data_IF_064595170777
#
_entry.id   IF_064595170777
#
_cell.length_a   1.000
_cell.length_b   1.000
_cell.length_c   1.000
_cell.angle_alpha   90.00
_cell.angle_beta   90.00
_cell.angle_gamma   90.00
#
_symmetry.space_group_name_H-M   'P 1'
#
loop_
_entity.id
_entity.type
_entity.pdbx_description
1 polymer ?
#
# COMPACT_ATOMS: atom_id res chain seq x y z
N UNK A 1 48.15 38.64 34.18
CA UNK A 1 46.93 37.24 35.22
C UNK A 1 47.11 36.42 33.81
N UNK A 2 48.44 35.96 33.50
CA UNK A 2 49.06 34.83 34.54
C UNK A 2 47.94 32.98 34.37
N UNK A 3 48.28 32.07 33.43
CA UNK A 3 49.76 31.37 33.55
C UNK A 3 49.76 30.61 31.78
N UNK A 4 50.65 30.65 30.88
CA UNK A 4 51.83 30.26 31.06
C UNK A 4 51.70 28.31 30.47
N UNK A 5 52.05 27.78 29.39
CA UNK A 5 53.52 26.67 29.17
C UNK A 5 52.27 25.19 29.36
N UNK A 6 53.04 24.31 28.55
CA UNK A 6 53.99 23.55 28.24
C UNK A 6 54.36 22.88 26.81
N UNK A 7 55.27 23.05 26.18
CA UNK A 7 56.02 22.67 24.56
C UNK A 7 56.45 21.12 25.11
N UNK A 8 56.24 19.95 24.49
CA UNK A 8 57.34 18.92 24.45
C UNK A 8 57.40 18.31 23.18
N UNK A 9 58.68 17.97 22.77
CA UNK A 9 59.40 17.61 21.25
C UNK A 9 60.64 16.63 21.55
N UNK A 10 60.22 15.90 20.24
CA UNK A 10 61.34 14.54 19.80
C UNK A 10 61.55 13.64 20.86
N UNK A 11 61.99 12.72 20.14
CA UNK A 11 62.76 11.80 19.38
C UNK A 11 62.39 10.31 19.01
N UNK A 12 62.14 9.98 18.15
CA UNK A 12 62.78 9.13 17.48
C UNK A 12 63.49 7.40 17.41
N UNK A 13 63.33 6.96 16.20
CA UNK A 13 63.91 6.02 16.43
C UNK A 13 63.49 4.30 16.43
N UNK A 14 62.88 2.96 15.64
CA UNK A 14 63.78 2.46 14.64
C UNK A 14 62.43 1.68 14.12
N UNK A 15 62.65 1.54 12.73
CA UNK A 15 62.73 0.43 11.81
C UNK A 15 61.68 -0.72 11.72
N UNK A 16 61.04 -1.24 11.35
CA UNK A 16 60.84 -2.08 9.80
C UNK A 16 59.63 -2.38 8.97
N UNK A 17 58.91 -2.37 8.13
CA UNK A 17 58.08 -2.84 6.91
C UNK A 17 56.93 -3.65 7.14
N UNK A 18 55.94 -3.29 6.87
CA UNK A 18 55.08 -4.05 5.45
C UNK A 18 53.31 -3.55 5.54
N UNK A 19 53.98 -3.43 4.16
CA UNK A 19 52.98 -2.56 3.05
C UNK A 19 51.43 -2.97 3.12
N UNK A 20 50.43 -2.39 3.42
CA UNK A 20 49.24 -2.49 2.46
C UNK A 20 48.45 -1.40 2.14
N UNK A 21 48.20 -0.78 0.88
CA UNK A 21 47.84 0.10 0.05
C UNK A 21 46.25 0.03 0.55
N UNK A 22 46.29 1.87 1.09
CA UNK A 22 45.10 2.68 0.84
C UNK A 22 44.77 3.56 0.32
N UNK A 23 44.28 3.30 -0.73
CA UNK A 23 43.92 4.08 -1.75
C UNK A 23 42.86 5.01 -1.28
N UNK A 24 43.01 6.22 -1.40
CA UNK A 24 42.18 7.28 -1.19
C UNK A 24 41.43 8.00 -1.75
N UNK A 25 39.90 8.07 -1.35
CA UNK A 25 38.66 8.29 -1.77
C UNK A 25 38.46 9.90 -1.29
N UNK A 26 39.09 10.48 -2.08
CA UNK A 26 39.39 12.02 -2.18
C UNK A 26 39.41 12.57 -3.35
N UNK A 27 38.15 12.43 -3.59
CA UNK A 27 38.14 13.67 -5.37
C UNK A 27 36.51 13.29 -5.26
N UNK A 28 35.59 13.84 -4.78
CA UNK A 28 34.19 13.90 -5.19
C UNK A 28 33.44 14.96 -4.54
N UNK A 29 34.49 16.60 -4.99
CA UNK A 29 33.66 17.60 -4.81
C UNK A 29 33.52 18.34 -6.29
N UNK A 30 32.90 18.67 -6.32
CA UNK A 30 32.72 19.32 -8.01
C UNK A 30 32.76 18.12 -9.01
N UNK A 31 31.19 18.10 -9.65
CA UNK A 31 31.30 17.86 -10.67
C UNK A 31 29.87 18.58 -11.53
N UNK A 32 29.90 19.70 -11.88
CA UNK A 32 28.97 20.68 -12.55
C UNK A 32 28.34 19.61 -13.84
N UNK A 33 27.11 19.83 -14.17
CA UNK A 33 26.30 18.99 -15.11
C UNK A 33 26.63 19.46 -16.52
N UNK A 34 27.88 19.25 -17.18
CA UNK A 34 27.76 18.77 -18.67
C UNK A 34 27.81 18.10 -19.54
N UNK A 35 26.90 18.63 -20.68
CA UNK A 35 26.14 17.97 -21.73
C UNK A 35 27.10 16.98 -22.40
N UNK A 36 27.20 15.55 -22.17
CA UNK A 36 28.52 14.60 -22.88
C UNK A 36 27.38 14.02 -23.56
N UNK A 37 27.78 14.56 -25.04
CA UNK A 37 27.28 13.96 -26.21
C UNK A 37 28.82 12.64 -27.13
N UNK A 38 28.93 11.90 -26.37
CA UNK A 38 29.95 10.98 -27.12
C UNK A 38 30.29 9.86 -26.68
N UNK A 39 30.39 9.02 -27.28
CA UNK A 39 30.62 7.32 -26.87
C UNK A 39 31.38 7.18 -25.93
N UNK A 40 31.53 7.09 -24.71
CA UNK A 40 32.03 6.84 -24.14
C UNK A 40 32.19 5.72 -22.84
N UNK A 41 32.05 4.28 -22.82
CA UNK A 41 32.24 3.43 -22.30
C UNK A 41 32.62 3.05 -20.91
N UNK A 42 33.28 3.67 -20.76
CA UNK A 42 34.28 3.63 -19.14
C UNK A 42 34.39 4.26 -18.47
N UNK A 43 33.18 4.50 -17.50
CA UNK A 43 33.12 5.16 -16.06
C UNK A 43 31.09 4.77 -15.62
N UNK A 44 31.45 3.40 -15.49
CA UNK A 44 29.96 2.48 -14.62
C UNK A 44 30.57 2.30 -13.13
N UNK A 45 29.74 2.45 -12.67
CA UNK A 45 29.67 2.03 -11.34
C UNK A 45 29.39 0.30 -11.31
N UNK A 46 30.51 -0.27 -10.29
CA UNK A 46 30.49 -1.72 -10.63
C UNK A 46 29.36 -2.12 -9.46
N UNK A 47 28.13 -2.88 -9.69
CA UNK A 47 26.84 -3.51 -8.92
C UNK A 47 25.74 -4.12 -9.88
N UNK A 48 25.11 -4.78 -9.91
CA UNK A 48 24.28 -5.58 -10.92
C UNK A 48 22.63 -5.03 -10.43
N UNK A 49 22.65 -4.34 -9.01
CA UNK A 49 21.64 -3.67 -8.93
C UNK A 49 21.37 -2.04 -9.57
N UNK A 50 22.90 -1.68 -9.07
CA UNK A 50 23.34 -0.55 -9.81
C UNK A 50 23.23 -0.21 -11.15
N UNK A 51 23.73 -1.06 -12.19
CA UNK A 51 23.53 -1.66 -13.47
C UNK A 51 22.44 -1.20 -13.69
N UNK A 52 21.24 -1.83 -13.05
CA UNK A 52 20.05 -2.07 -14.07
C UNK A 52 19.19 -0.83 -13.66
N UNK A 53 19.67 -0.18 -12.32
CA UNK A 53 19.34 1.31 -12.14
C UNK A 53 19.05 2.17 -13.40
N UNK A 54 21.41 2.37 -13.52
CA UNK A 54 21.22 3.63 -14.54
C UNK A 54 20.86 2.35 -16.11
N UNK A 55 20.78 1.84 -15.91
CA UNK A 55 20.10 1.43 -17.66
C UNK A 55 18.50 1.95 -17.69
N UNK A 56 17.66 2.33 -16.56
CA UNK A 56 16.24 2.68 -16.33
C UNK A 56 16.36 3.93 -16.82
N UNK A 57 17.78 5.08 -16.27
CA UNK A 57 18.31 6.35 -16.16
C UNK A 57 18.56 6.52 -18.00
N UNK A 58 19.00 5.55 -18.45
CA UNK A 58 19.78 5.73 -20.11
C UNK A 58 18.69 5.70 -20.72
N UNK A 59 17.28 4.72 -20.78
CA UNK A 59 15.76 4.30 -21.32
C UNK A 59 15.19 5.66 -20.70
N UNK A 60 15.54 6.78 -20.39
CA UNK A 60 14.53 7.58 -20.10
C UNK A 60 13.68 7.50 -18.77
N UNK A 61 13.28 6.07 -18.39
CA UNK A 61 12.05 5.83 -17.42
C UNK A 61 12.00 6.50 -16.41
N UNK A 62 13.45 6.83 -15.46
CA UNK A 62 13.47 7.52 -14.46
C UNK A 62 14.32 8.90 -14.39
N UNK A 63 14.45 9.66 -14.13
CA UNK A 63 15.66 10.45 -13.49
C UNK A 63 16.54 9.91 -12.54
N UNK A 64 17.71 10.68 -12.23
CA UNK A 64 19.00 10.17 -11.33
C UNK A 64 18.23 11.16 -9.78
N UNK A 65 18.32 9.85 -8.95
CA UNK A 65 17.97 10.37 -7.30
C UNK A 65 18.72 10.14 -6.33
N UNK A 66 19.21 11.62 -5.45
CA UNK A 66 20.67 10.97 -4.54
C UNK A 66 19.98 9.79 -3.49
N UNK A 67 19.16 10.35 -3.10
CA UNK A 67 18.38 9.01 -1.78
C UNK A 67 18.22 7.99 -2.66
N UNK A 68 17.43 7.84 -3.80
CA UNK A 68 17.64 5.71 -4.68
C UNK A 68 19.11 5.57 -4.04
N UNK A 69 20.38 6.47 -5.07
CA UNK A 69 21.68 5.86 -4.92
C UNK A 69 22.45 5.31 -3.50
N UNK A 70 22.23 6.30 -2.45
CA UNK A 70 22.40 5.44 -1.30
C UNK A 70 21.53 4.45 -0.66
N UNK A 71 20.46 4.26 -1.31
CA UNK A 71 19.21 3.16 -0.91
C UNK A 71 20.09 2.10 -1.74
N UNK A 72 20.66 2.11 -3.11
CA UNK A 72 20.65 0.75 -4.02
C UNK A 72 22.50 0.70 -3.57
N UNK A 73 23.17 1.61 -3.11
CA UNK A 73 24.51 1.07 -2.51
C UNK A 73 24.24 0.06 -1.34
N UNK A 74 23.36 0.31 -0.55
CA UNK A 74 23.39 -0.69 0.53
C UNK A 74 22.28 -1.85 0.13
N UNK A 75 21.77 -2.04 -0.97
CA UNK A 75 21.36 -3.07 -1.67
C UNK A 75 22.03 -4.41 -2.24
N UNK A 76 23.12 -3.47 -2.73
CA UNK A 76 24.49 -4.53 -3.53
C UNK A 76 24.99 -4.49 -2.09
N UNK A 77 25.67 -4.14 -1.22
CA UNK A 77 26.11 -4.70 -0.17
C UNK A 77 25.39 -5.96 0.36
N UNK A 78 24.19 -5.71 0.24
CA UNK A 78 23.27 -7.08 1.11
C UNK A 78 23.28 -7.77 0.12
N UNK A 79 23.22 -7.66 -1.56
CA UNK A 79 23.04 -8.41 -2.56
C UNK A 79 24.46 -9.62 -2.47
N UNK A 80 25.74 -8.44 -2.47
CA UNK A 80 26.97 -9.57 -2.13
C UNK A 80 27.11 -10.08 -1.24
N UNK A 81 26.55 -9.93 -0.05
CA UNK A 81 26.67 -10.84 1.44
C UNK A 81 26.22 -12.43 0.86
N UNK A 82 24.53 -12.34 0.12
CA UNK A 82 24.01 -12.89 0.27
C UNK A 82 24.10 -14.09 -1.11
N UNK A 83 25.36 -13.33 -1.51
CA UNK A 83 26.05 -14.53 -2.29
C UNK A 83 26.66 -16.16 -2.12
N UNK A 84 27.01 -15.63 -0.82
CA UNK A 84 27.98 -16.59 -0.02
C UNK A 84 27.19 -16.74 1.17
N UNK A 85 25.75 -16.45 1.35
CA UNK A 85 24.70 -16.88 2.20
C UNK A 85 23.86 -18.18 2.25
N UNK A 86 23.99 -19.22 2.89
CA UNK A 86 23.37 -20.50 2.99
C UNK A 86 22.78 -20.64 4.28
N UNK A 87 21.58 -20.86 3.95
CA UNK A 87 20.42 -21.19 5.25
C UNK A 87 20.21 -22.43 5.43
N UNK A 88 21.08 -22.13 6.70
CA UNK A 88 21.25 -23.81 7.68
C UNK A 88 20.21 -23.72 8.22
N UNK A 89 19.49 -25.25 7.98
CA UNK A 89 18.34 -25.74 9.22
C UNK A 89 18.87 -25.59 10.12
N UNK A 90 17.90 -25.66 11.46
CA UNK A 90 18.29 -25.92 12.71
C UNK A 90 18.72 -27.20 13.33
N UNK A 91 19.64 -28.06 13.18
CA UNK A 91 19.79 -29.51 13.31
C UNK A 91 19.36 -30.07 14.69
N UNK A 92 18.48 -31.17 15.05
CA UNK A 92 18.02 -31.50 16.47
C UNK A 92 19.40 -31.37 17.61
N UNK A 93 20.17 -31.68 17.18
CA UNK A 93 21.47 -31.26 18.26
C UNK A 93 22.41 -30.69 18.19
N UNK A 94 21.90 -28.99 17.78
CA UNK A 94 22.15 -27.96 17.97
C UNK A 94 22.32 -27.70 19.28
N UNK A 95 21.18 -27.74 19.43
CA UNK A 95 20.51 -27.25 21.36
C UNK A 95 21.42 -27.66 22.14
N UNK A 96 22.45 -28.84 22.17
CA UNK A 96 23.05 -29.65 23.31
C UNK A 96 24.28 -28.52 23.36
N UNK A 97 24.98 -28.24 22.57
CA UNK A 97 26.12 -27.46 22.39
C UNK A 97 25.69 -26.18 22.01
N UNK A 98 25.68 -25.15 23.16
CA UNK A 98 25.74 -23.76 23.09
C UNK A 98 26.27 -23.05 21.94
N UNK A 99 26.02 -22.77 20.39
CA UNK A 99 26.43 -22.71 19.06
C UNK A 99 25.60 -21.28 19.43
N UNK A 100 26.56 -20.01 18.91
CA UNK A 100 26.45 -18.80 18.54
C UNK A 100 25.36 -18.54 18.09
N UNK A 101 23.81 -17.86 17.72
CA UNK A 101 23.14 -17.71 16.98
C UNK A 101 23.65 -17.13 15.68
N UNK A 102 23.44 -18.13 14.73
CA UNK A 102 24.02 -18.10 13.21
C UNK A 102 23.65 -17.18 13.07
N UNK A 103 24.28 -15.34 12.52
CA UNK A 103 24.45 -14.13 12.31
C UNK A 103 23.64 -14.49 10.15
N UNK A 104 22.37 -14.46 10.78
CA UNK A 104 21.63 -14.22 9.10
C UNK A 104 21.92 -12.99 9.02
N UNK A 105 22.07 -12.22 7.56
CA UNK A 105 22.41 -10.82 7.21
C UNK A 105 21.07 -9.98 7.09
N UNK A 106 21.23 -8.83 7.83
CA UNK A 106 20.28 -7.77 8.10
C UNK A 106 19.20 -7.82 6.86
N UNK A 107 17.91 -7.78 7.43
CA UNK A 107 16.90 -7.42 5.82
C UNK A 107 16.94 -5.64 5.78
N UNK A 108 15.82 -5.54 5.03
CA UNK A 108 16.00 -3.99 4.41
C UNK A 108 14.54 -3.85 4.94
N UNK A 109 14.11 -2.62 5.50
CA UNK A 109 12.55 -2.23 5.84
C UNK A 109 13.44 -0.77 5.12
N UNK A 110 12.68 -0.86 3.76
CA UNK A 110 12.17 0.73 3.19
C UNK A 110 11.17 1.78 3.12
N UNK A 111 11.05 2.92 3.61
CA UNK A 111 9.87 3.25 4.07
C UNK A 111 10.37 4.54 3.74
N UNK A 112 8.94 5.09 3.24
CA UNK A 112 8.60 6.87 3.07
C UNK A 112 7.67 7.27 2.64
N UNK A 113 7.64 8.28 1.94
CA UNK A 113 6.10 8.79 1.27
C UNK A 113 6.09 8.29 -0.09
N UNK A 114 4.83 8.01 -0.81
CA UNK A 114 4.49 6.94 -1.94
C UNK A 114 4.66 7.98 -2.70
N UNK A 115 5.25 6.94 -4.37
CA UNK A 115 5.97 7.75 -5.32
C UNK A 115 7.21 7.73 -5.37
N UNK A 116 8.02 7.48 -3.92
CA UNK A 116 9.79 7.79 -4.12
C UNK A 116 10.12 6.52 -4.81
N UNK A 117 9.28 5.55 -5.54
CA UNK A 117 10.32 4.41 -5.93
C UNK A 117 10.53 3.00 -5.21
N UNK A 118 10.05 3.45 -3.92
CA UNK A 118 10.49 2.12 -3.23
C UNK A 118 10.17 0.21 -3.39
N UNK A 119 8.94 0.25 -3.94
CA UNK A 119 8.61 -0.31 -5.06
C UNK A 119 9.75 -1.06 -6.00
N UNK A 120 9.69 -0.38 -6.99
CA UNK A 120 11.04 -0.26 -7.68
C UNK A 120 12.12 -0.71 -7.21
N UNK A 121 12.82 0.03 -6.20
CA UNK A 121 13.90 -0.45 -5.74
C UNK A 121 14.26 -1.57 -5.01
N UNK A 122 12.52 -2.54 -4.53
CA UNK A 122 12.53 -3.72 -4.13
C UNK A 122 12.42 -4.40 -5.78
N UNK A 123 11.95 -4.30 -6.38
CA UNK A 123 12.01 -4.82 -7.96
C UNK A 123 13.24 -5.15 -8.55
N UNK A 124 14.23 -4.04 -8.44
CA UNK A 124 15.71 -4.13 -9.21
C UNK A 124 16.00 -5.17 -7.87
N UNK A 125 16.03 -5.22 -6.70
CA UNK A 125 16.77 -5.66 -6.31
C UNK A 125 16.57 -7.21 -6.11
N UNK A 126 15.66 -7.44 -6.54
CA UNK A 126 14.67 -8.95 -6.37
C UNK A 126 14.88 -10.05 -7.66
N UNK A 127 14.98 -9.08 -8.50
CA UNK A 127 15.54 -9.23 -10.16
C UNK A 127 17.04 -9.94 -9.92
N UNK A 128 17.71 -8.88 -9.46
CA UNK A 128 19.21 -9.27 -9.51
C UNK A 128 19.47 -10.16 -7.97
N UNK A 129 18.89 -10.41 -7.24
CA UNK A 129 19.23 -11.41 -5.91
C UNK A 129 19.88 -12.60 -6.51
N UNK A 130 20.88 -13.28 -6.02
CA UNK A 130 21.90 -14.57 -6.17
C UNK A 130 20.70 -15.41 -5.38
N UNK A 131 19.95 -15.37 -4.41
CA UNK A 131 18.89 -16.32 -4.12
C UNK A 131 17.98 -17.31 -5.05
N UNK A 132 17.82 -18.09 -5.21
CA UNK A 132 17.06 -19.12 -6.02
C UNK A 132 15.51 -18.94 -5.04
N UNK A 133 15.72 -19.24 -3.89
CA UNK A 133 14.30 -19.52 -3.06
C UNK A 133 13.28 -17.84 -2.71
N UNK A 134 12.72 -17.36 -3.97
CA UNK A 134 12.74 -15.68 -3.35
C UNK A 134 11.04 -15.48 -3.39
N UNK A 135 10.52 -15.24 -2.62
CA UNK A 135 8.91 -14.77 -2.85
C UNK A 135 8.57 -13.58 -2.61
N UNK A 136 7.69 -12.73 -3.66
CA UNK A 136 7.40 -11.68 -3.48
C UNK A 136 5.87 -11.38 -3.87
N UNK A 137 5.41 -10.56 -2.46
CA UNK A 137 3.80 -10.52 -2.71
C UNK A 137 3.14 -9.19 -1.99
N UNK A 138 2.26 -9.03 -2.13
CA UNK A 138 1.74 -8.11 -1.35
C UNK A 138 1.24 -8.23 0.86
N UNK A 139 1.54 -7.40 1.43
CA UNK A 139 1.66 -8.09 2.74
C UNK A 139 0.25 -8.02 2.77
N UNK A 140 -1.07 -7.78 2.65
CA UNK A 140 -2.11 -8.64 2.95
C UNK A 140 -2.47 -9.84 2.29
N UNK A 141 -2.17 -9.98 1.09
CA UNK A 141 -2.21 -11.32 0.81
C UNK A 141 -0.67 -12.39 1.13
N UNK A 142 -0.07 -11.81 1.89
CA UNK A 142 0.70 -12.52 2.63
C UNK A 142 -0.23 -13.38 3.52
N UNK A 143 -0.45 -12.37 4.54
CA UNK A 143 -1.30 -12.32 5.84
C UNK A 143 -2.42 -13.34 5.53
N UNK A 144 -3.18 -13.32 4.21
CA UNK A 144 -4.00 -14.32 3.84
C UNK A 144 -3.59 -15.73 3.77
N UNK A 145 -2.86 -15.70 3.15
CA UNK A 145 -2.39 -16.99 3.00
C UNK A 145 -1.43 -17.71 4.07
N UNK A 146 -1.01 -17.00 4.92
CA UNK A 146 -0.65 -17.05 6.25
C UNK A 146 -1.72 -17.81 7.42
N UNK A 147 -3.10 -17.28 7.26
CA UNK A 147 -4.25 -17.40 7.90
C UNK A 147 -4.76 -18.42 7.45
N UNK A 148 -4.97 -19.02 6.05
CA UNK A 148 -5.03 -20.07 5.59
C UNK A 148 -4.33 -21.29 5.60
N UNK A 149 -3.33 -21.45 5.90
CA UNK A 149 -2.25 -22.30 6.41
C UNK A 149 -2.67 -22.67 7.64
N UNK A 150 -2.67 -21.80 8.72
CA UNK A 150 -2.67 -21.61 10.10
C UNK A 150 -4.32 -22.71 10.30
N UNK A 151 -5.01 -22.37 9.27
CA UNK A 151 -6.69 -22.60 9.61
C UNK A 151 -6.99 -24.00 8.85
N UNK A 152 -5.54 -24.19 7.92
CA UNK A 152 -5.66 -25.74 7.71
C UNK A 152 -4.92 -27.09 8.89
N UNK A 153 -3.71 -26.17 8.90
CA UNK A 153 -3.20 -26.82 10.28
C UNK A 153 -3.99 -27.32 11.37
N UNK A 154 -4.83 -26.57 12.29
CA UNK A 154 -5.36 -26.83 13.52
C UNK A 154 -6.64 -27.24 12.93
N UNK A 155 -7.45 -27.50 11.64
CA UNK A 155 -8.83 -28.50 11.03
C UNK A 155 -7.57 -30.41 10.97
N UNK A 156 -6.13 -30.12 10.62
CA UNK A 156 -5.81 -31.36 11.02
C UNK A 156 -5.84 -32.25 11.95
N UNK A 157 -4.95 -31.11 13.20
CA UNK A 157 -4.37 -31.43 14.16
C UNK A 157 -5.83 -31.97 15.06
N UNK A 158 -7.17 -31.40 14.74
CA UNK A 158 -8.41 -31.91 15.33
C UNK A 158 -8.68 -33.01 15.10
N UNK A 159 -8.77 -33.31 14.15
CA UNK A 159 -9.11 -35.00 13.01
C UNK A 159 -8.54 -36.03 13.62
N UNK A 160 -7.00 -35.68 14.38
CA UNK A 160 -5.85 -36.70 14.69
C UNK A 160 -6.03 -36.82 16.15
N UNK A 161 -7.68 -36.24 16.90
CA UNK A 161 -7.10 -36.28 18.10
C UNK A 161 -9.16 -37.31 18.48
N UNK A 162 -9.40 -38.00 16.99
CA UNK A 162 -10.37 -39.12 17.74
C UNK A 162 -10.28 -40.41 18.41
N UNK A 163 -8.67 -40.60 19.12
CA UNK A 163 -8.46 -41.11 19.84
C UNK A 163 -8.17 -40.33 21.36
N UNK A 164 -9.38 -40.70 21.80
CA UNK A 164 -9.39 -40.41 23.36
C UNK A 164 -8.30 -39.33 24.67
N UNK A 165 -6.97 -39.13 23.81
CA UNK A 165 -6.62 -37.90 24.41
C UNK A 165 -6.38 -36.70 24.56
N UNK A 166 -7.31 -35.84 25.32
CA UNK A 166 -7.17 -34.45 25.64
C UNK A 166 -5.74 -33.94 25.69
N UNK A 167 -5.28 -33.81 24.91
CA UNK A 167 -3.15 -33.87 25.10
C UNK A 167 -2.77 -32.83 24.60
N UNK A 168 -3.43 -32.19 23.65
CA UNK A 168 -3.08 -30.65 22.60
C UNK A 168 -4.25 -29.13 22.69
N UNK A 169 -3.93 -28.92 22.99
CA UNK A 169 -5.43 -27.93 23.72
C UNK A 169 -3.94 -26.24 23.41
N UNK A 170 -2.73 -26.60 23.34
CA UNK A 170 -1.62 -25.65 23.11
C UNK A 170 -0.76 -25.73 22.12
N UNK A 171 -1.82 -26.51 20.84
CA UNK A 171 -0.41 -26.92 20.05
C UNK A 171 -0.56 -25.31 18.73
N UNK A 172 0.83 -25.08 18.84
CA UNK A 172 0.78 -23.59 18.20
C UNK A 172 0.86 -23.56 16.27
N UNK A 173 -0.10 -23.50 15.59
CA UNK A 173 -0.13 -23.58 14.29
C UNK A 173 1.43 -22.48 13.81
N UNK A 174 1.81 -21.69 14.41
CA UNK A 174 2.59 -20.90 13.58
C UNK A 174 3.65 -20.95 13.08
N UNK A 175 4.75 -21.77 14.52
CA UNK A 175 5.72 -21.91 14.14
C UNK A 175 5.95 -23.24 12.80
N UNK A 176 4.96 -24.20 12.44
CA UNK A 176 4.73 -25.09 11.55
C UNK A 176 4.87 -24.43 10.16
N UNK A 177 3.76 -23.17 10.17
CA UNK A 177 2.93 -22.49 9.45
C UNK A 177 4.61 -21.54 8.73
N UNK A 178 5.40 -21.19 9.66
CA UNK A 178 6.57 -20.39 9.10
C UNK A 178 7.91 -21.50 8.51
N UNK A 179 8.14 -22.78 9.03
CA UNK A 179 8.61 -23.28 8.22
C UNK A 179 8.37 -23.35 7.29
N UNK A 180 6.75 -23.51 6.91
CA UNK A 180 6.40 -24.31 5.47
C UNK A 180 6.83 -23.34 4.45
N UNK A 181 6.92 -21.60 4.61
CA UNK A 181 7.11 -20.80 4.04
C UNK A 181 8.56 -20.71 3.75
N UNK A 182 9.35 -20.73 4.92
CA UNK A 182 10.80 -20.84 4.97
C UNK A 182 11.54 -22.04 3.80
N UNK A 183 10.94 -23.09 4.10
CA UNK A 183 11.11 -24.30 2.96
C UNK A 183 11.62 -23.89 1.57
N UNK A 184 10.82 -23.08 0.99
CA UNK A 184 10.91 -22.39 -0.33
C UNK A 184 10.73 -20.99 -0.37
N UNK A 185 11.35 -20.11 0.44
CA UNK A 185 11.38 -18.59 0.66
C UNK A 185 12.14 -18.43 1.99
N UNK A 186 13.95 -18.39 1.04
CA UNK A 186 15.31 -17.54 1.65
C UNK A 186 15.09 -16.11 1.52
N UNK A 187 14.87 -15.48 0.64
CA UNK A 187 14.49 -13.81 0.55
C UNK A 187 12.81 -13.55 0.44
N UNK A 188 12.00 -12.76 1.29
CA UNK A 188 10.64 -12.56 1.57
C UNK A 188 10.51 -11.46 0.76
N UNK A 189 10.00 -10.92 0.36
CA UNK A 189 9.82 -9.49 -0.70
C UNK A 189 8.51 -9.21 0.25
N UNK A 190 8.04 -8.15 0.32
CA UNK A 190 6.66 -7.76 1.35
C UNK A 190 6.51 -6.60 0.41
N UNK A 191 5.69 -6.28 -0.61
CA UNK A 191 4.85 -4.80 -0.71
C UNK A 191 3.99 -4.08 0.11
N UNK A 192 4.42 -3.06 0.43
CA UNK A 192 3.01 -2.52 0.87
C UNK A 192 2.82 -3.05 2.41
N UNK A 193 4.21 -3.17 3.14
CA UNK A 193 3.69 -3.75 4.65
C UNK A 193 3.30 -2.51 5.22
N UNK A 194 1.69 -2.63 5.82
CA UNK A 194 1.09 -2.27 6.59
C UNK A 194 0.39 -3.17 7.41
N UNK A 195 0.11 -2.78 8.54
CA UNK A 195 -0.82 -3.59 9.57
C UNK A 195 -2.32 -2.38 10.16
N UNK A 196 -3.27 -3.10 9.93
CA UNK A 196 -4.50 -2.20 10.07
C UNK A 196 -5.17 -3.49 10.83
N UNK A 197 -5.18 -4.69 10.91
CA UNK A 197 -6.05 -5.67 11.24
C UNK A 197 -5.44 -6.52 12.17
N UNK A 198 -6.36 -6.31 13.78
CA UNK A 198 -5.73 -6.68 14.99
C UNK A 198 -5.68 -8.19 14.96
N UNK A 199 -6.19 -9.19 14.25
CA UNK A 199 -6.08 -10.40 14.30
C UNK A 199 -4.23 -11.00 13.54
N UNK A 200 -3.96 -9.74 12.67
CA UNK A 200 -2.50 -9.77 11.82
C UNK A 200 -1.73 -9.36 13.02
N UNK A 201 -2.23 -8.17 13.75
CA UNK A 201 -1.11 -7.62 15.05
C UNK A 201 -0.83 -8.89 15.81
N UNK A 202 -1.90 -9.39 16.28
CA UNK A 202 -1.94 -10.66 17.59
C UNK A 202 -0.23 -11.74 17.15
N UNK A 203 -0.57 -11.87 15.48
CA UNK A 203 0.26 -13.07 15.13
C UNK A 203 1.92 -12.54 14.54
N UNK A 204 2.09 -11.33 14.30
CA UNK A 204 3.19 -11.12 13.55
C UNK A 204 4.49 -11.05 14.19
N UNK A 205 4.76 -10.81 15.53
CA UNK A 205 5.62 -10.94 16.49
C UNK A 205 6.18 -12.45 16.20
N UNK A 206 5.20 -13.41 16.35
CA UNK A 206 5.59 -15.18 16.33
C UNK A 206 5.75 -15.69 14.83
N UNK A 207 5.03 -14.92 14.39
CA UNK A 207 5.58 -15.23 12.82
C UNK A 207 6.62 -15.36 12.11
N UNK A 208 7.16 -13.99 12.68
CA UNK A 208 8.02 -13.20 11.67
C UNK A 208 9.41 -13.33 12.76
N UNK A 209 9.43 -13.83 13.88
CA UNK A 209 10.63 -14.27 14.74
C UNK A 209 10.95 -15.43 14.43
N UNK A 210 9.81 -16.48 14.29
CA UNK A 210 9.90 -17.88 13.25
C UNK A 210 11.06 -18.41 12.18
N UNK A 211 10.18 -17.10 11.29
CA UNK A 211 11.03 -16.77 9.93
C UNK A 211 12.50 -16.08 9.85
N UNK A 212 12.67 -15.38 10.74
CA UNK A 212 14.58 -15.27 10.76
C UNK A 212 14.96 -16.20 11.73
N UNK A 213 13.72 -16.77 12.29
CA UNK A 213 15.22 -17.73 13.39
C UNK A 213 14.97 -19.01 12.32
N UNK A 214 14.56 -19.44 11.21
CA UNK A 214 15.02 -20.02 10.36
C UNK A 214 15.81 -19.43 9.45
N UNK A 215 16.36 -18.26 9.32
CA UNK A 215 16.99 -17.71 8.38
C UNK A 215 16.86 -17.41 7.02
N UNK A 216 15.43 -16.67 6.95
CA UNK A 216 15.07 -15.85 6.00
C UNK A 216 14.84 -14.50 5.86
N UNK A 217 15.65 -14.22 4.80
CA UNK A 217 16.06 -12.13 4.97
C UNK A 217 14.82 -11.72 4.41
N UNK A 218 14.35 -10.42 5.41
CA UNK A 218 13.14 -10.04 4.45
C UNK A 218 13.50 -8.63 4.35
N UNK A 219 13.02 -8.03 3.33
CA UNK A 219 12.95 -6.92 2.46
C UNK A 219 11.64 -6.49 2.37
N UNK A 220 11.23 -5.69 3.07
CA UNK A 220 9.58 -4.68 3.15
C UNK A 220 9.93 -3.05 2.49
N UNK A 221 8.59 -3.02 1.91
CA UNK A 221 8.69 -1.62 1.85
C UNK A 221 6.88 -0.58 2.45
N UNK A 222 7.16 -0.02 3.15
CA UNK A 222 6.30 0.57 3.55
C UNK A 222 5.90 2.07 3.44
N UNK A 223 4.87 2.83 3.84
CA UNK A 223 4.30 4.08 3.77
C UNK A 223 4.58 4.77 5.17
N UNK A 224 5.00 3.98 6.29
CA UNK A 224 5.38 3.94 7.78
C UNK A 224 6.60 3.66 8.15
N UNK A 225 7.18 4.54 8.51
CA UNK A 225 8.76 3.90 9.83
C UNK A 225 7.65 2.60 10.45
N UNK A 226 8.57 1.70 10.88
CA UNK A 226 8.47 1.08 12.02
C UNK A 226 7.96 1.17 13.40
N UNK A 227 8.31 2.25 13.95
CA UNK A 227 7.93 2.90 15.08
C UNK A 227 6.65 2.98 14.68
N UNK A 228 5.46 3.23 13.61
CA UNK A 228 4.71 4.27 12.95
C UNK A 228 3.30 2.73 12.68
N UNK A 229 4.17 1.61 12.38
CA UNK A 229 3.44 0.47 11.85
C UNK A 229 1.93 0.22 13.33
N UNK A 230 0.88 0.03 12.76
CA UNK A 230 -0.24 -0.07 13.70
C UNK A 230 -0.24 0.77 14.46
N UNK A 231 -0.15 2.16 14.57
CA UNK A 231 -0.27 3.26 15.22
C UNK A 231 -1.72 3.20 15.84
N UNK A 232 -2.11 3.54 17.12
CA UNK A 232 -3.48 3.68 17.66
C UNK A 232 -4.03 2.06 17.31
N UNK A 233 -4.02 0.94 16.97
CA UNK A 233 -4.52 -0.04 16.87
C UNK A 233 -4.79 -0.99 18.14
N UNK A 234 -5.59 -1.30 18.63
CA UNK A 234 -6.26 -1.34 19.32
C UNK A 234 -5.37 -2.89 20.03
N UNK A 235 -5.02 -2.80 21.32
CA UNK A 235 -4.23 -3.70 21.98
C UNK A 235 -3.00 -3.41 21.34
N UNK A 236 -2.08 -2.03 21.08
CA UNK A 236 -0.67 -1.78 20.50
C UNK A 236 0.28 -2.33 21.55
N UNK A 237 -0.09 -2.05 22.90
CA UNK A 237 0.98 -2.74 23.64
C UNK A 237 1.51 -4.08 23.46
N UNK A 238 0.86 -5.09 23.22
CA UNK A 238 0.95 -6.47 22.71
C UNK A 238 2.14 -6.57 20.73
N UNK A 239 1.63 -5.23 20.64
CA UNK A 239 2.57 -5.14 19.03
C UNK A 239 3.66 -4.60 19.23
N UNK A 240 4.43 -3.99 20.04
CA UNK A 240 5.65 -3.34 20.06
C UNK A 240 6.42 -4.05 19.99
N UNK A 241 6.51 -4.91 20.80
CA UNK A 241 7.24 -6.13 21.02
C UNK A 241 8.08 -6.56 19.26
N UNK A 242 6.84 -6.79 18.44
CA UNK A 242 7.05 -6.79 16.98
C UNK A 242 7.99 -6.03 16.43
N UNK A 243 8.19 -5.09 16.63
CA UNK A 243 8.52 -4.02 15.98
C UNK A 243 10.14 -4.05 16.60
N UNK A 244 10.52 -4.20 17.75
CA UNK A 244 11.45 -4.78 18.08
C UNK A 244 12.36 -5.88 17.75
N UNK A 245 12.27 -6.72 17.29
CA UNK A 245 11.84 -7.72 16.21
C UNK A 245 12.21 -7.38 14.93
N UNK A 246 11.73 -6.33 14.30
CA UNK A 246 11.89 -6.21 12.84
C UNK A 246 12.85 -5.02 13.11
N UNK A 247 13.28 -3.98 13.43
CA UNK A 247 14.88 -3.41 14.22
C UNK A 247 15.96 -4.29 14.20
N UNK A 248 15.42 -5.56 15.05
CA UNK A 248 16.64 -6.01 14.93
C UNK A 248 17.00 -6.71 13.88
N UNK A 249 16.26 -7.10 12.97
CA UNK A 249 16.52 -8.05 12.18
C UNK A 249 16.63 -7.67 10.60
N UNK A 250 16.45 -6.12 10.55
CA UNK A 250 15.88 -5.49 9.44
C UNK A 250 16.64 -3.96 9.05
N UNK A 251 17.53 -3.84 8.42
CA UNK A 251 17.78 -2.19 8.56
C UNK A 251 16.72 -1.02 7.93
N UNK A 252 16.20 -0.11 8.89
CA UNK A 252 15.36 0.50 8.65
C UNK A 252 16.05 2.38 7.25
N UNK A 253 15.74 1.99 6.32
CA UNK A 253 15.86 3.49 5.82
C UNK A 253 14.81 4.37 5.13
N UNK A 254 15.14 5.19 5.09
CA UNK A 254 13.98 6.11 5.07
C UNK A 254 14.71 6.58 3.06
N UNK A 255 13.28 6.67 2.32
CA UNK A 255 13.24 7.21 1.01
C UNK A 255 12.22 8.18 0.91
N UNK A 256 12.56 9.06 0.85
CA UNK A 256 11.96 10.52 0.71
C UNK A 256 12.69 11.71 0.11
N UNK A 257 12.52 11.80 -1.24
CA UNK A 257 13.22 12.71 -2.18
C UNK A 257 12.59 14.19 -2.14
N UNK A 258 11.34 14.58 -1.77
CA UNK A 258 10.52 15.43 -2.30
C UNK A 258 9.43 15.16 -3.71
N UNK A 259 10.38 14.25 -4.33
CA UNK A 259 9.87 14.29 -5.68
C UNK A 259 8.93 12.98 -5.70
N UNK A 260 7.96 13.04 -5.94
CA UNK A 260 7.27 12.08 -6.31
C UNK A 260 6.82 12.34 -7.94
N UNK A 261 7.85 10.62 -8.27
CA UNK A 261 7.85 10.17 -9.14
C UNK A 261 6.53 9.57 -10.21
N UNK A 262 5.48 9.62 -9.52
CA UNK A 262 4.35 9.56 -10.55
C UNK A 262 3.87 10.86 -11.31
N UNK A 263 4.27 12.22 -10.40
CA UNK A 263 3.26 13.19 -10.33
C UNK A 263 3.70 14.49 -11.83
N UNK A 264 4.67 13.51 -12.65
CA UNK A 264 4.34 14.04 -14.24
C UNK A 264 3.48 13.60 -15.02
N UNK A 265 1.86 14.18 -13.96
CA UNK A 265 0.68 14.13 -14.85
C UNK A 265 0.28 15.71 -14.20
N UNK A 266 0.90 17.21 -15.45
CA UNK A 266 -0.18 17.94 -14.55
C UNK A 266 -0.44 18.87 -15.97
N UNK A 267 -1.00 17.80 -16.78
CA UNK A 267 -1.95 18.15 -17.67
C UNK A 267 -3.80 18.76 -17.88
N UNK A 268 -4.20 18.30 -16.75
CA UNK A 268 -5.86 18.62 -16.46
C UNK A 268 -5.58 19.54 -15.35
N UNK A 269 -5.96 20.59 -14.85
CA UNK A 269 -5.93 21.45 -14.00
C UNK A 269 -7.63 21.31 -13.00
N UNK A 270 -8.63 20.29 -13.85
CA UNK A 270 -9.66 19.91 -13.26
C UNK A 270 -9.94 18.23 -13.54
N UNK A 271 -10.35 18.01 -12.57
CA UNK A 271 -11.02 16.25 -12.26
C UNK A 271 -12.03 15.93 -12.13
N UNK A 272 -12.93 17.19 -11.92
CA UNK A 272 -14.09 16.89 -11.98
C UNK A 272 -14.70 18.39 -13.49
N UNK A 273 -15.32 17.01 -14.34
CA UNK A 273 -16.11 17.80 -15.74
C UNK A 273 -17.19 18.04 -15.75
N UNK A 274 -18.12 18.63 -16.07
CA UNK A 274 -19.35 19.25 -16.40
C UNK A 274 -19.71 18.96 -18.11
N UNK A 275 -20.64 18.44 -18.51
CA UNK A 275 -20.82 17.76 -19.76
C UNK A 275 -21.09 19.23 -20.34
N UNK A 276 -21.95 20.04 -19.87
CA UNK A 276 -22.38 21.57 -20.47
C UNK A 276 -21.37 22.37 -20.76
N UNK A 277 -20.01 22.35 -20.01
CA UNK A 277 -19.25 23.07 -20.25
C UNK A 277 -17.52 23.08 -21.29
N UNK A 278 -17.90 21.11 -21.16
CA UNK A 278 -16.74 20.95 -21.72
C UNK A 278 -16.62 19.45 -23.16
N UNK A 279 -15.30 19.15 -23.50
CA UNK A 279 -15.30 17.96 -24.20
C UNK A 279 -15.18 17.22 -22.85
N UNK A 280 -15.77 16.56 -21.95
CA UNK A 280 -15.85 15.47 -20.73
C UNK A 280 -15.28 14.37 -21.33
N UNK A 281 -15.97 13.81 -22.36
CA UNK A 281 -15.48 12.79 -22.71
C UNK A 281 -14.32 12.62 -23.61
N UNK A 282 -13.61 13.40 -24.32
CA UNK A 282 -12.43 13.68 -24.79
C UNK A 282 -11.40 13.46 -23.69
N UNK A 283 -11.78 14.29 -22.85
CA UNK A 283 -10.67 14.52 -21.74
C UNK A 283 -10.41 13.29 -20.97
N UNK A 284 -11.63 12.69 -20.70
CA UNK A 284 -11.45 11.43 -20.19
C UNK A 284 -11.20 10.67 -20.53
N UNK A 285 -11.23 10.44 -21.77
CA UNK A 285 -10.54 9.42 -22.75
C UNK A 285 -9.18 9.39 -22.76
N UNK A 286 -8.75 10.69 -23.02
CA UNK A 286 -7.36 11.20 -22.54
C UNK A 286 -6.96 10.55 -21.91
N UNK A 287 -7.30 11.33 -20.36
CA UNK A 287 -6.80 10.57 -19.23
C UNK A 287 -6.85 9.15 -19.00
N UNK A 288 -7.79 8.33 -19.43
CA UNK A 288 -7.87 6.96 -18.90
C UNK A 288 -6.79 6.76 -19.92
N UNK A 289 -6.57 6.51 -21.14
CA UNK A 289 -5.42 6.48 -22.03
C UNK A 289 -3.72 6.43 -21.30
N UNK A 290 -3.59 7.71 -20.96
CA UNK A 290 -2.43 8.31 -20.28
C UNK A 290 -2.10 7.50 -19.01
N UNK A 291 -3.43 6.89 -18.23
CA UNK A 291 -3.66 6.49 -16.76
C UNK A 291 -2.51 4.93 -16.73
N UNK A 292 -3.81 4.56 -18.19
CA UNK A 292 -3.77 2.59 -18.31
C UNK A 292 -2.15 2.52 -19.31
N UNK A 293 -1.40 3.77 -19.85
CA UNK A 293 -0.18 3.26 -20.41
C UNK A 293 0.91 3.40 -19.33
N UNK A 294 0.61 3.82 -18.04
CA UNK A 294 1.47 3.73 -16.83
C UNK A 294 1.52 2.02 -16.37
N UNK A 295 0.02 1.44 -16.50
CA UNK A 295 0.04 0.19 -16.07
C UNK A 295 0.83 -0.94 -16.83
N UNK A 296 1.42 -1.62 -16.77
CA UNK A 296 1.65 -3.06 -17.53
C UNK A 296 0.22 -3.99 -17.49
N UNK A 297 -0.91 -3.62 -18.13
CA UNK A 297 -1.76 -4.76 -18.24
C UNK A 297 -2.15 -4.06 -19.94
N UNK A 298 -3.31 -4.85 -19.90
CA UNK A 298 -4.40 -4.98 -21.26
C UNK A 298 -5.60 -4.37 -20.73
N UNK A 299 -6.17 -3.09 -21.47
CA UNK A 299 -7.40 -2.96 -21.41
C UNK A 299 -8.61 -3.85 -21.24
N UNK A 300 -9.27 -4.10 -20.71
CA UNK A 300 -10.46 -5.71 -20.85
C UNK A 300 -11.61 -5.60 -19.34
N UNK A 301 -12.52 -5.86 -19.68
CA UNK A 301 -13.70 -6.15 -18.48
C UNK A 301 -12.83 -7.39 -17.41
N UNK A 302 -13.20 -6.98 -16.28
CA UNK A 302 -12.36 -7.23 -14.95
C UNK A 302 -13.75 -7.72 -14.06
N UNK A 303 -13.59 -9.03 -13.34
CA UNK A 303 -14.53 -9.50 -12.59
C UNK A 303 -13.69 -10.19 -11.27
N UNK A 304 -14.77 -8.88 -10.57
CA UNK A 304 -14.54 -8.91 -9.19
C UNK A 304 -15.42 -10.26 -8.09
N UNK A 305 -15.01 -11.11 -7.88
CA UNK A 305 -15.41 -12.31 -6.89
C UNK A 305 -15.83 -11.85 -5.97
N UNK A 306 -16.85 -11.39 -5.17
CA UNK A 306 -16.83 -11.04 -4.08
C UNK A 306 -18.50 -11.74 -3.08
N UNK A 307 -17.96 -12.71 -2.15
CA UNK A 307 -18.24 -13.60 -1.85
C UNK A 307 -19.16 -14.76 -2.85
N UNK A 308 -20.67 -14.98 -3.10
CA UNK A 308 -21.22 -15.65 -3.92
C UNK A 308 -21.01 -14.39 -5.11
N UNK A 309 -20.71 -13.62 -5.28
CA UNK A 309 -21.40 -12.54 -6.46
C UNK A 309 -20.54 -12.36 -7.53
N UNK A 310 -20.61 -12.17 -8.66
CA UNK A 310 -19.62 -11.56 -9.63
C UNK A 310 -19.78 -9.94 -9.89
N UNK A 311 -18.56 -8.95 -9.88
CA UNK A 311 -19.32 -7.74 -10.28
C UNK A 311 -18.09 -7.64 -11.06
N UNK A 312 -18.72 -6.82 -12.36
CA UNK A 312 -17.60 -7.08 -13.71
C UNK A 312 -18.32 -5.40 -13.86
N UNK A 313 -17.15 -5.41 -14.04
CA UNK A 313 -16.39 -3.81 -14.69
C UNK A 313 -15.97 -3.57 -16.36
N UNK A 314 -16.78 -2.98 -16.84
CA UNK A 314 -15.97 -3.17 -18.46
C UNK A 314 -15.29 -2.59 -19.19
N UNK A 315 -14.45 -1.47 -18.51
CA UNK A 315 -13.18 -1.27 -19.10
C UNK A 315 -12.70 -1.01 -18.06
N UNK A 316 -11.32 -1.72 -17.80
CA UNK A 316 -10.07 -1.74 -16.66
C UNK A 316 -8.87 -1.90 -17.42
N UNK A 317 -7.62 -1.87 -16.85
CA UNK A 317 -6.44 -1.88 -16.96
C UNK A 317 -5.37 -1.67 -15.09
N UNK A 318 -4.54 -2.47 -15.21
CA UNK A 318 -4.16 -2.90 -14.06
C UNK A 318 -5.06 -2.42 -12.92
N UNK A 319 -4.71 -1.46 -12.05
CA UNK A 319 -5.12 -0.84 -11.49
C UNK A 319 -5.82 0.73 -11.32
N UNK A 320 -6.67 0.56 -12.75
CA UNK A 320 -7.56 1.76 -13.02
C UNK A 320 -8.52 1.16 -13.75
N UNK A 321 -10.12 1.69 -13.14
CA UNK A 321 -11.45 0.91 -13.39
C UNK A 321 -11.93 2.45 -14.64
N UNK A 322 -12.35 2.09 -15.38
CA UNK A 322 -13.58 3.53 -16.28
C UNK A 322 -14.68 2.92 -15.86
N UNK A 323 -15.66 3.83 -15.26
CA UNK A 323 -16.82 2.83 -15.46
C UNK A 323 -18.14 4.26 -15.49
N UNK A 324 -19.10 3.65 -15.80
CA UNK A 324 -20.57 4.46 -16.02
C UNK A 324 -20.73 4.35 -14.96
N UNK A 325 -21.82 5.48 -14.05
CA UNK A 325 -22.46 5.75 -13.21
C UNK A 325 -23.69 4.41 -13.11
N UNK A 326 -24.30 4.57 -14.21
CA UNK A 326 -25.09 2.89 -14.46
C UNK A 326 -24.59 2.23 -13.47
N UNK A 327 -23.28 1.22 -14.31
CA UNK A 327 -22.23 0.25 -13.53
C UNK A 327 -21.93 -0.07 -12.31
N UNK A 328 -22.18 1.29 -11.36
CA UNK A 328 -21.95 1.53 -9.74
C UNK A 328 -23.21 1.30 -9.41
N UNK A 329 -24.19 2.55 -9.78
CA UNK A 329 -25.45 2.85 -9.16
C UNK A 329 -26.69 2.16 -9.33
N UNK A 330 -26.82 1.90 -10.79
CA UNK A 330 -27.96 1.19 -11.17
C UNK A 330 -28.27 -0.45 -10.90
N UNK A 331 -27.21 -0.71 -10.60
CA UNK A 331 -26.56 -2.35 -10.27
C UNK A 331 -27.10 -2.20 -8.41
N UNK A 332 -27.60 -3.04 -8.03
CA UNK A 332 -27.53 -3.54 -6.46
C UNK A 332 -26.80 -3.37 -5.55
N UNK A 333 -25.65 -2.72 -5.94
CA UNK A 333 -24.11 -3.31 -5.43
C UNK A 333 -24.63 -2.13 -4.03
N UNK A 334 -23.39 -2.86 -2.95
CA UNK A 334 -23.76 -2.41 -1.31
C UNK A 334 -22.32 -1.98 -1.23
N UNK A 335 -22.07 -1.52 -0.13
CA UNK A 335 -20.84 -1.00 1.03
C UNK A 335 -19.50 -1.86 0.78
N UNK A 336 -19.28 -3.52 0.86
CA UNK A 336 -18.93 -4.93 0.66
C UNK A 336 -18.32 -4.31 -0.57
N UNK A 337 -19.06 -4.42 -1.71
CA UNK A 337 -19.03 -3.86 -2.97
C UNK A 337 -17.84 -3.08 -3.69
N UNK A 338 -18.12 -1.71 -3.47
CA UNK A 338 -17.32 -0.72 -3.21
C UNK A 338 -16.23 -0.35 -2.36
N UNK A 339 -15.82 -1.75 -1.26
CA UNK A 339 -14.76 -1.48 -0.41
C UNK A 339 -14.11 -2.80 -1.51
N UNK A 340 -14.57 -3.43 -2.19
CA UNK A 340 -13.41 -4.81 -2.71
C UNK A 340 -12.85 -3.51 -4.31
N UNK A 341 -14.18 -2.99 -4.88
CA UNK A 341 -13.59 -2.11 -6.15
C UNK A 341 -12.42 -1.31 -5.24
N UNK A 342 -12.54 -0.41 -4.39
CA UNK A 342 -11.69 0.45 -3.18
C UNK A 342 -9.99 -0.35 -3.22
N UNK A 343 -10.37 -1.36 -2.99
CA UNK A 343 -9.10 -2.32 -3.16
C UNK A 343 -8.37 -2.76 -4.08
N UNK A 344 -9.11 -2.87 -5.20
CA UNK A 344 -8.91 -3.04 -6.38
C UNK A 344 -7.82 -1.94 -7.31
N UNK A 345 -8.83 -1.16 -7.42
CA UNK A 345 -8.24 0.04 -8.30
C UNK A 345 -8.04 1.39 -7.19
N UNK A 346 -6.86 1.69 -7.86
CA UNK A 346 -6.52 3.11 -6.64
C UNK A 346 -6.96 4.17 -7.70
N UNK A 347 -7.18 4.68 -8.81
CA UNK A 347 -8.23 5.33 -9.72
C UNK A 347 -9.44 5.02 -10.08
N UNK A 348 -10.55 5.41 -10.33
CA UNK A 348 -11.65 5.59 -10.89
C UNK A 348 -12.12 6.52 -11.68
N UNK A 349 -12.38 6.78 -12.74
CA UNK A 349 -13.30 7.28 -13.84
C UNK A 349 -14.15 7.01 -13.62
N UNK A 350 -15.79 7.58 -13.42
CA UNK A 350 -16.70 8.08 -13.17
C UNK A 350 -17.44 8.27 -14.15
N UNK A 351 -18.22 8.49 -15.17
CA UNK A 351 -18.58 8.76 -16.45
C UNK A 351 -20.33 8.94 -15.78
N UNK A 352 -20.76 10.19 -16.46
CA UNK A 352 -22.10 10.56 -16.90
C UNK A 352 -22.89 10.18 -15.66
N UNK A 353 -22.58 11.28 -14.59
CA UNK A 353 -23.37 11.64 -13.26
C UNK A 353 -24.48 12.51 -13.26
N UNK A 354 -25.33 11.19 -13.58
CA UNK A 354 -26.92 12.78 -13.98
C UNK A 354 -26.94 13.46 -12.63
N UNK A 355 -27.86 14.53 -12.31
CA UNK A 355 -28.51 14.86 -11.51
C UNK A 355 -29.37 14.40 -10.93
N UNK A 356 -29.28 13.85 -9.66
CA UNK A 356 -30.18 12.65 -8.75
C UNK A 356 -31.29 13.28 -8.41
N UNK A 357 -32.31 13.18 -8.42
CA UNK A 357 -33.98 13.55 -7.93
C UNK A 357 -34.28 12.79 -7.52
N UNK A 358 -35.50 12.87 -6.67
CA UNK A 358 -36.07 12.39 -5.54
C UNK A 358 -36.85 10.67 -5.92
N UNK A 359 -36.69 10.64 -7.61
CA UNK A 359 -36.81 9.48 -8.52
C UNK A 359 -35.90 8.09 -8.34
N UNK A 360 -34.36 8.81 -7.71
CA UNK A 360 -33.39 7.79 -8.21
C UNK A 360 -32.77 7.58 -6.72
N UNK A 361 -33.58 8.32 -5.48
CA UNK A 361 -33.21 7.68 -4.37
C UNK A 361 -32.07 6.56 -4.04
N UNK A 362 -32.57 5.42 -4.50
CA UNK A 362 -31.79 4.12 -4.56
C UNK A 362 -30.15 4.26 -5.03
N UNK A 363 -30.50 4.85 -5.73
CA UNK A 363 -28.96 5.02 -6.78
C UNK A 363 -28.32 6.36 -5.72
N UNK A 364 -28.65 7.33 -5.39
CA UNK A 364 -28.37 8.20 -4.23
C UNK A 364 -27.41 7.93 -3.25
N UNK A 365 -27.79 7.03 -2.82
CA UNK A 365 -27.67 6.27 -1.62
C UNK A 365 -26.70 5.12 -2.11
N UNK A 366 -26.19 4.58 -2.86
CA UNK A 366 -25.33 3.68 -3.75
C UNK A 366 -24.43 5.10 -4.12
N UNK A 367 -24.78 5.93 -4.69
CA UNK A 367 -23.39 6.97 -4.79
C UNK A 367 -23.19 7.53 -3.46
N UNK A 368 -23.69 8.09 -2.55
CA UNK A 368 -23.37 8.32 -1.45
C UNK A 368 -22.22 6.97 -0.79
N UNK A 369 -22.74 5.71 -0.49
CA UNK A 369 -21.66 5.01 0.00
C UNK A 369 -21.13 4.53 -1.07
N UNK A 370 -20.64 4.79 -2.47
CA UNK A 370 -19.63 4.83 -2.99
C UNK A 370 -18.62 5.66 -2.57
N UNK A 371 -18.56 6.79 -2.51
CA UNK A 371 -18.05 7.97 -2.55
C UNK A 371 -17.34 8.18 -1.20
N UNK A 372 -18.38 7.60 -0.10
CA UNK A 372 -17.97 7.41 1.26
C UNK A 372 -16.60 6.33 1.29
N UNK A 373 -16.96 5.04 0.53
CA UNK A 373 -15.82 4.28 0.78
C UNK A 373 -14.82 4.36 -0.30
N UNK A 374 -14.36 5.17 -1.00
CA UNK A 374 -13.57 5.34 -1.92
C UNK A 374 -12.74 6.64 -0.89
N UNK A 375 -13.21 7.75 -0.33
CA UNK A 375 -12.71 8.72 0.26
C UNK A 375 -12.05 7.79 1.30
N UNK A 376 -12.89 7.12 2.64
CA UNK A 376 -11.82 6.43 3.36
C UNK A 376 -10.96 5.82 2.95
N UNK A 377 -11.20 5.12 1.79
CA UNK A 377 -9.92 4.04 1.13
C UNK A 377 -8.91 4.98 0.14
N UNK A 378 -9.08 6.39 0.36
CA UNK A 378 -8.11 7.25 -0.52
C UNK A 378 -8.65 6.95 -2.10
N UNK A 379 -9.26 5.95 -2.45
CA UNK A 379 -9.05 6.40 -3.91
C UNK A 379 -9.21 7.65 -5.29
N UNK A 380 -8.81 7.86 -5.69
CA UNK A 380 -8.29 9.10 -6.68
C UNK A 380 -9.59 9.03 -7.39
N UNK A 381 -10.67 10.06 -7.51
CA UNK A 381 -11.55 9.92 -8.96
C UNK A 381 -11.70 11.10 -9.69
N UNK A 382 -11.91 10.55 -10.72
CA UNK A 382 -12.28 11.49 -12.14
C UNK A 382 -13.48 11.39 -12.32
N UNK A 383 -14.30 12.54 -12.42
CA UNK A 383 -15.60 12.17 -12.90
C UNK A 383 -16.25 13.18 -14.01
N UNK A 384 -17.51 12.60 -14.60
CA UNK A 384 -18.19 13.74 -15.71
C UNK A 384 -19.30 13.65 -15.17
N UNK A 385 -20.61 15.00 -14.88
CA UNK A 385 -21.73 15.11 -14.79
C UNK A 385 -22.32 16.13 -15.43
N UNK A 386 -23.81 15.69 -15.42
CA UNK A 386 -24.48 16.24 -16.41
C UNK A 386 -24.80 18.20 -15.36
N UNK A 387 -24.38 18.23 -14.13
CA UNK A 387 -24.07 19.06 -13.64
C UNK A 387 -22.66 19.61 -13.23
N UNK A 388 -22.93 20.92 -12.07
CA UNK A 388 -21.81 20.90 -11.18
C UNK A 388 -22.00 20.32 -9.88
N UNK A 389 -20.77 20.12 -9.01
CA UNK A 389 -20.49 19.50 -7.92
C UNK A 389 -22.03 19.52 -6.58
N UNK A 390 -22.22 21.14 -6.72
CA UNK A 390 -23.34 21.44 -5.95
C UNK A 390 -24.95 21.39 -6.36
N UNK A 391 -24.99 21.17 -7.29
CA UNK A 391 -26.24 20.59 -7.76
C UNK A 391 -26.47 19.15 -8.28
N UNK A 392 -25.59 18.55 -8.26
CA UNK A 392 -25.46 16.50 -8.46
C UNK A 392 -27.16 16.75 -7.41
N UNK A 393 -27.18 16.92 -6.75
CA UNK A 393 -28.31 16.63 -5.82
C UNK A 393 -29.36 17.45 -5.45
N UNK A 394 -30.97 17.05 -6.11
CA UNK A 394 -31.89 18.84 -5.85
C UNK A 394 -32.16 18.16 -4.30
N UNK A 395 -32.37 19.23 -3.53
CA UNK A 395 -33.00 18.74 -2.32
C UNK A 395 -34.07 19.13 -2.36
N UNK A 396 -34.68 18.83 -1.49
CA UNK A 396 -36.70 18.66 -1.51
C UNK A 396 -37.32 19.60 -1.04
N UNK A 397 -36.92 20.82 -0.62
CA UNK A 397 -37.29 21.97 -0.34
C UNK A 397 -37.70 22.74 -1.09
N UNK A 398 -38.63 22.92 -1.80
CA UNK A 398 -39.80 23.86 -2.56
C UNK A 398 -41.17 23.64 -2.23
N UNK A 399 -42.06 23.38 -1.51
CA UNK A 399 -43.25 23.77 -1.39
C UNK A 399 -44.02 22.94 0.01
N UNK A 400 -44.88 23.48 0.90
CA UNK A 400 -45.48 22.61 1.62
C UNK A 400 -46.62 22.01 1.63
N UNK A 401 -47.39 22.26 0.07
CA UNK A 401 -48.95 22.64 -0.05
C UNK A 401 -49.34 21.03 -0.82
N UNK A 402 -48.55 20.18 -0.62
CA UNK A 402 -48.80 18.64 -1.40
C UNK A 402 -48.68 17.42 -1.00
N UNK A 403 -48.64 17.48 0.78
CA UNK A 403 -47.94 16.34 1.18
C UNK A 403 -49.43 15.20 1.83
N UNK A 404 -50.59 16.00 2.06
CA UNK A 404 -52.03 15.70 2.92
C UNK A 404 -52.23 14.03 2.57
N UNK A 405 -52.13 13.93 1.05
CA UNK A 405 -53.09 13.01 0.65
C UNK A 405 -52.75 11.72 -0.20
N UNK A 406 -51.28 11.44 -0.37
CA UNK A 406 -50.89 9.95 -0.21
C UNK A 406 -50.68 9.45 0.96
N UNK A 407 -50.09 9.84 2.04
CA UNK A 407 -49.62 9.36 3.51
C UNK A 407 -50.78 9.15 4.30
N UNK A 408 -52.12 9.48 3.31
CA UNK A 408 -53.15 9.72 4.36
C UNK A 408 -53.67 8.11 4.44
N UNK A 409 -53.53 7.95 3.27
CA UNK A 409 -54.08 6.16 3.22
C UNK A 409 -53.21 4.91 3.56
N UNK A 410 -51.86 5.50 3.64
CA UNK A 410 -50.87 4.46 4.11
C UNK A 410 -51.23 4.28 5.59
N UNK A 411 -51.36 5.64 6.37
CA UNK A 411 -51.46 5.82 7.74
C UNK A 411 -52.80 5.05 8.16
N UNK A 412 -53.90 5.21 7.52
CA UNK A 412 -55.46 4.36 8.02
C UNK A 412 -55.02 3.20 7.62
N UNK A 413 -54.48 2.89 6.53
CA UNK A 413 -54.18 1.29 6.69
C UNK A 413 -53.33 0.06 7.49
N UNK A 414 -52.49 1.12 8.11
CA UNK A 414 -51.75 0.53 9.30
C UNK A 414 -52.17 1.02 10.86
N UNK A 415 -53.08 1.62 11.05
CA UNK A 415 -53.92 1.53 12.29
C UNK A 415 -52.74 2.33 13.28
N UNK A 416 -52.20 3.61 12.84
CA UNK A 416 -50.80 4.17 13.35
C UNK A 416 -51.98 5.27 14.19
N UNK A 417 -52.39 5.15 15.73
CA UNK A 417 -52.89 6.45 16.19
C UNK A 417 -51.58 7.77 16.60
N UNK A 418 -52.07 9.07 15.97
CA UNK A 418 -50.91 9.93 16.40
C UNK A 418 -50.81 10.21 17.39
N UNK A 419 -49.61 9.51 17.93
CA UNK A 419 -49.05 10.41 19.55
C UNK A 419 -48.16 8.94 20.08
N UNK A 420 -48.03 8.33 19.43
CA UNK A 420 -47.26 7.32 19.84
C UNK A 420 -45.82 7.33 19.27
N UNK A 421 -44.36 6.88 20.50
CA UNK A 421 -43.05 6.94 20.02
C UNK A 421 -43.27 6.50 18.82
N UNK A 422 -43.28 5.20 18.13
CA UNK A 422 -43.24 5.31 16.95
C UNK A 422 -43.70 5.58 15.73
N UNK A 423 -44.28 6.68 16.11
CA UNK A 423 -44.34 8.01 15.03
C UNK A 423 -43.25 8.66 14.57
N UNK A 424 -42.10 8.92 15.43
CA UNK A 424 -40.91 8.61 15.30
C UNK A 424 -39.93 8.13 14.61
N UNK A 425 -40.21 6.97 14.33
CA UNK A 425 -39.58 5.92 14.00
C UNK A 425 -39.90 5.65 12.07
N UNK A 426 -41.18 6.47 11.83
CA UNK A 426 -41.55 6.26 10.39
C UNK A 426 -41.23 7.23 9.38
N UNK A 427 -40.65 8.50 10.02
CA UNK A 427 -40.36 9.40 9.00
C UNK A 427 -38.74 9.99 8.78
N UNK A 428 -37.82 9.02 7.82
CA UNK A 428 -36.81 10.08 7.61
C UNK A 428 -37.10 11.16 7.41
N UNK A 429 -36.25 11.39 8.10
CA UNK A 429 -36.08 13.41 8.36
C UNK A 429 -35.29 13.44 7.44
N UNK A 430 -35.74 14.72 5.97
CA UNK A 430 -34.58 14.85 5.10
C UNK A 430 -33.54 15.41 5.63
N UNK A 431 -33.33 16.08 6.59
CA UNK A 431 -31.81 16.51 7.40
C UNK A 431 -30.56 15.76 7.62
N UNK A 432 -31.21 13.97 7.82
CA UNK A 432 -29.91 13.42 7.27
C UNK A 432 -29.60 13.20 5.94
N UNK A 433 -30.37 13.19 5.39
CA UNK A 433 -30.30 12.86 3.64
C UNK A 433 -29.55 13.95 2.93
N UNK A 434 -29.96 15.60 3.35
CA UNK A 434 -29.43 16.59 3.32
C UNK A 434 -27.81 16.80 3.69
N UNK A 435 -27.12 16.33 4.86
CA UNK A 435 -26.57 15.97 5.44
C UNK A 435 -25.22 15.06 5.14
N UNK A 436 -26.29 14.09 4.45
CA UNK A 436 -25.03 13.13 3.77
C UNK A 436 -24.61 13.92 2.75
N UNK A 437 -25.57 14.48 1.69
CA UNK A 437 -25.54 14.74 0.07
C UNK A 437 -24.09 16.00 0.64
N UNK A 438 -24.60 16.83 1.61
CA UNK A 438 -23.13 17.62 1.72
C UNK A 438 -22.29 17.57 2.26
N UNK A 439 -22.05 16.55 2.72
CA UNK A 439 -20.60 15.63 3.03
C UNK A 439 -20.47 15.02 2.01
N UNK A 440 -21.02 14.07 1.12
CA UNK A 440 -20.76 13.71 -0.50
C UNK A 440 -19.85 14.97 -1.31
N UNK A 441 -20.51 15.98 -1.46
CA UNK A 441 -19.91 16.97 -2.22
C UNK A 441 -18.94 17.69 -1.69
N UNK A 442 -18.40 17.68 -0.12
CA UNK A 442 -17.41 18.28 0.45
C UNK A 442 -16.36 17.00 0.09
N UNK A 443 -16.50 15.83 0.18
CA UNK A 443 -15.70 14.88 -0.03
C UNK A 443 -15.45 14.89 -1.30
N UNK A 444 -15.90 14.95 -2.27
CA UNK A 444 -15.81 15.07 -3.93
C UNK A 444 -15.05 16.34 -4.01
N UNK A 445 -15.40 17.29 -3.53
CA UNK A 445 -14.71 18.98 -3.77
C UNK A 445 -13.02 18.74 -2.96
N UNK A 446 -12.59 17.86 -2.31
CA UNK A 446 -11.70 17.39 -1.74
C UNK A 446 -10.81 16.52 -2.54
N UNK A 447 -11.21 15.20 -3.00
CA UNK A 447 -11.10 14.29 -3.80
C UNK A 447 -10.69 14.95 -4.99
N UNK A 448 -11.27 16.57 -5.67
CA UNK A 448 -10.32 17.48 -6.24
C UNK A 448 -8.85 18.24 -6.51
N UNK A 449 -8.79 18.34 -4.82
CA UNK A 449 -7.49 18.90 -4.42
C UNK A 449 -6.17 18.43 -4.69
N UNK A 450 -4.98 18.65 -5.24
CA UNK A 450 -3.24 17.92 -5.56
C UNK A 450 -3.30 17.30 -4.31
N UNK A 451 -3.39 17.92 -3.05
CA UNK A 451 -3.32 17.15 -1.96
C UNK A 451 -3.80 15.92 -1.91
N UNK A 452 -5.04 15.92 -2.00
CA UNK A 452 -5.88 14.45 -2.21
C UNK A 452 -5.06 13.49 -3.10
N UNK A 453 -5.28 13.54 -3.92
CA UNK A 453 -4.16 12.99 -5.41
C UNK A 453 -3.51 11.90 -4.81
N UNK A 454 -2.15 12.93 -3.83
CA UNK A 454 -1.13 12.94 -3.57
C UNK A 454 -1.28 12.06 -2.34
N UNK A 455 -2.26 12.09 -1.79
CA UNK A 455 -2.70 10.97 -0.11
C UNK A 455 -2.49 9.37 -0.60
N UNK A 456 -3.04 8.88 -1.93
CA UNK A 456 -2.56 7.58 -2.23
C UNK A 456 -1.35 7.17 -2.97
N UNK A 457 -0.93 8.69 -3.40
CA UNK A 457 0.78 8.17 -3.37
C UNK A 457 1.21 8.97 -2.30
N UNK A 458 0.67 8.62 -1.43
CA UNK A 458 1.45 8.39 0.08
C UNK A 458 1.34 7.16 0.96
N UNK A 459 0.05 5.86 0.08
CA UNK A 459 -0.25 5.07 0.99
C UNK A 459 -0.01 3.99 0.70
#
# INVERSE_FOLDING_TARGET
>A
MMLKFVNCKLILNSVRHKSIQTGSLSNCKDMEIGNCSGSDRSCHPHGAVTGAYWNKIRNNEITVDKTQLKVIETLEELREKLKTYVVEKPSMFSKLFGKEKQKYPKGIYLYGSVGCGKTMLMDLFYENCPLEKKMRTHFNSFMLDVHSRIHAYKKQTLKNTSSGSRKNLNYDPIGPVARSICDDTWLLCLDEFQVTDIGDAMILKRLFTAIFDNGTVLFATSNRAPDDLYKNGLQRSNFLPFISVLKECCLPMWLDSGVDYRTKFSGSKNRFYVHSESNATRVLDEAFKLLASRENDVIRPKTLTIKNRNVTLQKTCGRIADCTFKELCDRPLGAIDYLVISQVFNVVIIRDIPQMTRRQKSQARRFITLIDTFYDNKVRVLCSAEVPLKKLFLPAVTNPVLFEDENRALMDDLNITKGSENADASLFSGEEEVFAFDRTVSRLTEMQTDEYWNLRSSS
#
